data_IF_333800578032
#
_entry.id   IF_333800578032
#
_cell.length_a   1.000
_cell.length_b   1.000
_cell.length_c   1.000
_cell.angle_alpha   90.00
_cell.angle_beta   90.00
_cell.angle_gamma   90.00
#
_symmetry.space_group_name_H-M   'P 1'
#
loop_
_entity.id
_entity.type
_entity.pdbx_description
1 polymer ?
#
# COMPACT_ATOMS: atom_id res chain seq x y z
N UNK A 1 46.40 55.10 -2.69
CA UNK A 1 47.26 54.42 -1.71
C UNK A 1 45.79 53.61 -1.05
N UNK A 2 45.33 52.31 -1.56
CA UNK A 2 45.58 51.77 -2.71
C UNK A 2 44.51 50.78 -2.81
N UNK A 3 44.50 50.16 -3.59
CA UNK A 3 43.15 48.99 -3.57
C UNK A 3 43.21 48.13 -2.31
N UNK A 4 42.16 47.10 -1.93
CA UNK A 4 42.41 45.87 -1.46
C UNK A 4 40.58 45.13 -1.48
N UNK A 5 40.40 44.99 -2.98
CA UNK A 5 39.21 44.00 -3.35
C UNK A 5 39.37 42.34 -2.63
N UNK A 6 39.20 41.83 -1.30
CA UNK A 6 38.79 41.10 -1.01
C UNK A 6 37.60 39.98 -1.47
N UNK A 7 38.33 38.59 -1.69
CA UNK A 7 36.99 37.80 -2.51
C UNK A 7 36.10 37.29 -1.87
N UNK A 8 34.89 37.23 -2.75
CA UNK A 8 33.68 36.34 -2.10
C UNK A 8 34.04 35.05 -2.37
N UNK A 9 33.72 34.39 -0.79
CA UNK A 9 33.48 32.98 -0.79
C UNK A 9 32.36 32.45 -1.79
N UNK A 10 32.85 31.32 -3.10
CA UNK A 10 32.60 30.55 -3.28
C UNK A 10 31.25 29.72 -2.54
N UNK A 11 30.16 29.33 -3.19
CA UNK A 11 29.12 28.59 -2.54
C UNK A 11 29.58 27.44 -2.97
N UNK A 12 29.65 26.52 -1.83
CA UNK A 12 29.74 24.68 -2.00
C UNK A 12 28.95 24.37 -2.73
N UNK A 13 28.88 23.30 -3.82
CA UNK A 13 27.58 22.35 -4.48
C UNK A 13 26.98 21.80 -3.67
N UNK A 14 25.73 21.68 -3.90
CA UNK A 14 24.73 20.78 -3.67
C UNK A 14 25.14 19.27 -4.01
N UNK A 15 24.58 18.66 -2.18
CA UNK A 15 24.73 17.75 -2.31
C UNK A 15 23.22 16.94 -2.47
N UNK A 16 22.86 15.60 -4.09
CA UNK A 16 21.88 14.96 -4.18
C UNK A 16 21.01 14.95 -3.11
N UNK A 17 20.12 15.40 -3.06
CA UNK A 17 19.05 15.04 -2.03
C UNK A 17 18.56 14.07 -2.44
N UNK A 18 18.83 12.39 -2.29
CA UNK A 18 18.14 11.43 -2.08
C UNK A 18 16.87 11.78 -1.25
N UNK A 19 15.92 11.65 -1.49
CA UNK A 19 14.81 12.09 -0.92
C UNK A 19 14.63 10.70 0.12
N UNK A 20 15.10 11.03 1.32
CA UNK A 20 15.25 10.19 2.54
C UNK A 20 13.80 10.59 3.05
N UNK A 21 12.99 9.38 3.33
CA UNK A 21 11.36 9.78 3.99
C UNK A 21 11.81 10.19 5.23
N UNK A 22 11.60 11.43 5.55
CA UNK A 22 11.47 12.22 6.58
C UNK A 22 11.58 11.27 7.89
N UNK A 23 12.42 11.59 8.67
CA UNK A 23 11.62 10.18 10.50
C UNK A 23 10.37 9.67 10.91
N UNK A 24 9.65 11.00 10.64
CA UNK A 24 8.40 11.02 10.57
C UNK A 24 7.39 10.02 9.99
N UNK A 25 7.62 9.68 8.57
CA UNK A 25 7.11 8.84 8.00
C UNK A 25 7.17 6.97 8.30
N UNK A 26 8.38 6.96 9.18
CA UNK A 26 8.65 5.86 9.52
C UNK A 26 7.81 5.22 10.65
N UNK A 27 7.23 6.82 11.42
CA UNK A 27 6.59 6.21 12.78
C UNK A 27 5.47 5.68 12.57
N UNK A 28 5.12 5.79 11.27
CA UNK A 28 3.78 5.58 10.53
C UNK A 28 3.80 3.49 9.64
N UNK A 29 4.70 3.40 9.93
CA UNK A 29 4.82 1.93 9.24
C UNK A 29 4.38 1.20 10.52
N UNK A 30 3.92 0.18 10.08
CA UNK A 30 3.49 -1.67 10.77
C UNK A 30 4.84 -2.62 10.65
N UNK A 31 5.36 -2.55 11.76
CA UNK A 31 6.62 -3.33 12.11
C UNK A 31 6.59 -4.62 11.45
N UNK A 32 5.54 -5.22 11.09
CA UNK A 32 5.31 -6.65 10.88
C UNK A 32 5.05 -6.46 9.47
N UNK A 33 4.55 -6.18 9.23
CA UNK A 33 4.35 -5.46 6.99
C UNK A 33 5.05 -4.67 6.53
N UNK A 34 5.67 -4.00 7.00
CA UNK A 34 6.43 -2.64 6.60
C UNK A 34 5.74 -1.96 6.00
N UNK A 35 4.37 -1.80 5.86
CA UNK A 35 3.78 -0.78 4.75
C UNK A 35 3.01 0.23 5.73
N UNK A 36 2.49 1.51 5.35
CA UNK A 36 2.37 2.14 6.17
C UNK A 36 0.52 2.19 6.39
N UNK A 37 0.17 2.98 7.81
CA UNK A 37 -1.40 2.93 8.53
C UNK A 37 -1.87 3.94 7.40
N UNK A 38 -2.98 3.21 7.26
CA UNK A 38 -3.87 3.70 6.32
C UNK A 38 -5.63 3.89 6.84
N UNK A 39 -6.45 5.02 6.60
CA UNK A 39 -7.51 4.73 7.15
C UNK A 39 -9.24 3.83 6.98
N UNK A 40 -8.27 2.47 5.86
CA UNK A 40 -9.02 1.69 5.21
C UNK A 40 -8.86 0.49 6.58
N UNK A 41 -7.99 -0.46 5.82
CA UNK A 41 -7.65 -1.98 6.36
C UNK A 41 -6.37 -1.31 7.28
N UNK A 42 -5.41 -0.93 7.49
CA UNK A 42 -4.52 -0.74 8.18
C UNK A 42 -4.35 0.06 9.44
N UNK A 43 -5.55 0.37 9.82
CA UNK A 43 -5.68 1.49 11.05
C UNK A 43 -4.90 0.56 12.00
N UNK A 44 -4.15 1.72 13.15
CA UNK A 44 -3.38 1.51 13.93
C UNK A 44 -3.84 1.30 15.36
N UNK A 45 -3.68 0.24 15.23
CA UNK A 45 -4.45 -0.72 16.22
C UNK A 45 -3.20 -0.94 17.67
N UNK A 46 -3.76 -0.36 19.18
CA UNK A 46 -2.73 -0.89 19.76
C UNK A 46 -3.11 -1.96 20.90
N UNK A 47 -1.97 -2.83 20.75
CA UNK A 47 -2.32 -4.19 22.30
C UNK A 47 -2.50 -3.67 23.56
N UNK A 48 -2.79 -4.12 24.47
CA UNK A 48 -2.70 -3.98 26.46
C UNK A 48 -1.46 -3.45 26.48
N UNK A 49 -0.20 -3.98 25.85
CA UNK A 49 0.95 -3.96 26.07
C UNK A 49 1.84 -2.25 26.08
N UNK A 50 0.28 -1.67 24.95
CA UNK A 50 0.48 -0.10 24.17
C UNK A 50 1.49 -0.10 22.89
N UNK A 51 1.78 -1.51 22.28
CA UNK A 51 2.59 -1.66 21.30
C UNK A 51 1.34 -1.11 20.13
N UNK A 52 2.00 -0.95 19.23
CA UNK A 52 1.31 -0.49 17.49
C UNK A 52 0.64 -1.11 16.75
N UNK A 53 0.41 -1.40 15.61
CA UNK A 53 0.12 -2.38 14.89
C UNK A 53 -1.06 -2.51 13.65
N UNK A 54 -0.73 -2.79 12.65
CA UNK A 54 -1.73 -2.59 11.99
C UNK A 54 -3.12 -3.93 11.84
N UNK A 55 -4.38 -3.26 11.78
CA UNK A 55 -5.49 -3.70 11.92
C UNK A 55 -5.91 -5.21 11.39
N UNK A 56 -5.07 -5.15 9.58
CA UNK A 56 -5.15 -6.59 8.84
C UNK A 56 -4.01 -7.58 9.52
N UNK A 57 -2.79 -6.79 10.11
CA UNK A 57 -1.36 -7.71 10.85
C UNK A 57 -2.48 -8.19 12.17
N UNK A 58 -3.22 -7.64 12.97
CA UNK A 58 -3.48 -8.07 14.09
C UNK A 58 -4.64 -8.97 14.05
N UNK A 59 -5.66 -8.87 13.28
CA UNK A 59 -6.38 -10.44 12.66
C UNK A 59 -5.56 -11.81 12.04
N UNK A 60 -4.48 -11.65 12.07
CA UNK A 60 -3.50 -13.10 11.93
C UNK A 60 -2.77 -13.54 12.71
N UNK A 61 -2.80 -12.48 13.56
CA UNK A 61 -1.73 -13.13 15.19
C UNK A 61 -2.88 -13.77 16.40
N UNK A 62 -4.26 -13.77 15.63
CA UNK A 62 -5.18 -14.32 17.21
C UNK A 62 -4.70 -15.33 17.35
N UNK A 63 -5.02 -15.93 18.74
CA UNK A 63 -4.79 -17.42 18.93
C UNK A 63 -6.39 -17.65 20.43
N UNK A 64 -6.57 -19.03 20.19
CA UNK A 64 -7.23 -19.52 21.29
C UNK A 64 -6.32 -20.14 22.29
N UNK A 65 -7.27 -19.53 23.65
CA UNK A 65 -6.48 -20.63 24.82
C UNK A 65 -7.35 -20.15 25.71
N UNK A 66 -7.69 -21.53 26.55
CA UNK A 66 -8.69 -21.86 26.98
C UNK A 66 -10.35 -21.01 26.78
N UNK A 67 -10.84 -21.44 25.57
CA UNK A 67 -11.67 -21.32 24.97
C UNK A 67 -12.05 -19.32 24.53
N UNK A 68 -10.71 -18.74 24.91
CA UNK A 68 -11.01 -16.98 25.09
C UNK A 68 -9.92 -17.00 24.10
N UNK A 69 -10.23 -15.72 23.05
CA UNK A 69 -9.05 -15.26 22.37
C UNK A 69 -7.98 -14.03 22.66
N UNK A 70 -6.92 -14.13 22.27
CA UNK A 70 -5.61 -13.61 22.79
C UNK A 70 -5.16 -13.00 21.21
N UNK A 71 -3.88 -12.15 21.32
CA UNK A 71 -3.16 -11.51 20.75
C UNK A 71 -1.65 -11.70 21.16
N UNK A 72 -0.96 -12.44 21.18
CA UNK A 72 0.38 -11.73 21.43
C UNK A 72 1.54 -10.63 21.05
N UNK A 73 2.03 -9.95 21.63
CA UNK A 73 2.67 -8.68 21.29
C UNK A 73 3.63 -9.21 20.44
N UNK A 74 4.35 -8.89 19.47
CA UNK A 74 5.39 -9.17 18.20
C UNK A 74 6.68 -8.73 19.45
N UNK A 75 6.53 -7.72 20.01
CA UNK A 75 7.65 -6.92 20.50
C UNK A 75 7.81 -7.16 22.09
N UNK A 76 7.01 -7.65 22.93
CA UNK A 76 7.14 -7.88 24.54
C UNK A 76 6.47 -8.94 24.64
N UNK A 77 5.88 -10.06 23.62
CA UNK A 77 5.29 -10.81 23.89
C UNK A 77 3.97 -11.27 24.95
N UNK A 78 3.64 -10.16 26.04
CA UNK A 78 2.43 -10.13 26.86
C UNK A 78 1.26 -10.10 25.52
N UNK A 79 0.10 -10.95 26.66
CA UNK A 79 -1.19 -11.39 25.77
C UNK A 79 -2.02 -10.26 25.54
N UNK A 80 -2.53 -9.53 24.57
CA UNK A 80 -4.28 -8.78 24.63
C UNK A 80 -5.12 -9.73 24.57
N UNK A 81 -6.44 -9.83 25.73
CA UNK A 81 -7.21 -10.02 25.27
C UNK A 81 -8.44 -9.76 24.60
N UNK A 82 -8.78 -10.17 23.21
CA UNK A 82 -9.79 -10.16 22.11
C UNK A 82 -11.05 -9.76 22.68
N UNK A 83 -12.19 -8.99 22.50
CA UNK A 83 -13.30 -8.84 22.72
C UNK A 83 -14.09 -9.49 21.06
N UNK A 84 -15.18 -9.85 21.46
CA UNK A 84 -16.00 -10.54 20.42
C UNK A 84 -16.13 -10.12 18.69
N UNK A 85 -15.70 -9.13 18.88
CA UNK A 85 -15.37 -8.18 17.75
C UNK A 85 -13.82 -8.61 17.02
N UNK A 86 -13.15 -9.49 17.96
CA UNK A 86 -11.95 -9.20 17.34
C UNK A 86 -10.57 -8.59 16.96
N UNK A 87 -10.11 -8.66 16.59
CA UNK A 87 -8.67 -7.36 16.57
C UNK A 87 -9.71 -5.69 16.02
N UNK A 88 -10.92 -5.93 15.64
CA UNK A 88 -11.21 -4.10 15.50
C UNK A 88 -12.12 -3.74 16.72
N UNK A 89 -12.32 -4.29 18.06
CA UNK A 89 -12.39 -4.20 18.97
C UNK A 89 -11.28 -3.47 19.83
N UNK A 90 -9.94 -3.94 19.54
CA UNK A 90 -8.61 -3.00 20.20
C UNK A 90 -8.76 -1.39 20.04
N UNK A 91 -8.28 -0.86 20.72
CA UNK A 91 -8.14 0.68 20.92
C UNK A 91 -7.12 1.46 19.79
N UNK A 92 -7.72 2.19 18.95
CA UNK A 92 -7.05 2.63 18.33
C UNK A 92 -5.94 3.80 18.62
N UNK A 93 -4.45 3.63 17.81
CA UNK A 93 -3.93 4.71 18.92
C UNK A 93 -3.69 5.55 17.83
N UNK A 94 -4.33 6.51 19.00
CA UNK A 94 -4.90 7.91 18.25
C UNK A 94 -3.42 8.98 17.59
N UNK A 95 -2.36 8.62 18.21
CA UNK A 95 -1.33 9.93 17.57
C UNK A 95 -0.82 9.39 16.45
N UNK A 96 -0.98 8.04 16.53
CA UNK A 96 -0.62 7.53 14.94
C UNK A 96 -1.55 7.83 14.15
N UNK A 97 -3.16 7.82 14.46
CA UNK A 97 -3.90 7.91 13.79
C UNK A 97 -4.48 8.91 13.08
N UNK A 98 -4.31 9.92 14.07
CA UNK A 98 -4.51 11.43 13.55
C UNK A 98 -3.09 12.10 12.43
N UNK A 99 -1.68 11.28 12.41
CA UNK A 99 -0.99 11.51 11.49
C UNK A 99 -1.07 10.78 10.61
N UNK A 100 -2.16 9.44 10.51
CA UNK A 100 -2.19 9.03 9.15
C UNK A 100 -3.44 9.84 8.43
N UNK A 101 -4.18 10.70 9.38
CA UNK A 101 -5.27 11.50 8.83
C UNK A 101 -4.84 12.95 8.13
N UNK A 102 -3.91 13.11 8.93
CA UNK A 102 -2.92 14.76 8.39
C UNK A 102 -2.63 14.40 7.52
N UNK A 103 -1.56 13.40 6.87
CA UNK A 103 -0.67 12.84 5.77
C UNK A 103 -1.88 12.51 4.52
N UNK A 104 -3.18 11.79 5.04
CA UNK A 104 -4.17 12.26 3.56
C UNK A 104 -4.13 13.09 3.24
N UNK A 105 -5.03 14.27 4.08
CA UNK A 105 -5.26 15.18 3.86
C UNK A 105 -4.13 16.37 3.21
N UNK A 106 -2.98 16.29 3.54
CA UNK A 106 -1.91 16.82 2.75
C UNK A 106 -1.76 16.25 1.11
N UNK A 107 -2.37 14.79 0.75
CA UNK A 107 -2.04 14.69 0.04
C UNK A 107 -3.09 15.06 -0.92
N UNK A 108 -4.43 15.24 -0.66
CA UNK A 108 -5.20 15.63 -1.48
C UNK A 108 -5.18 17.37 -2.18
N UNK A 109 -4.52 17.82 -0.67
CA UNK A 109 -3.85 19.58 -1.25
C UNK A 109 -2.92 19.82 -2.51
N UNK A 110 -2.39 18.23 -2.98
CA UNK A 110 -0.98 18.71 -3.88
C UNK A 110 -1.54 18.18 -5.25
N UNK A 111 -1.86 19.55 -6.06
CA UNK A 111 -2.21 18.97 -7.49
C UNK A 111 -1.11 17.88 -7.97
N UNK A 112 -2.46 16.52 -8.42
CA UNK A 112 -1.58 15.64 -9.14
C UNK A 112 -0.47 16.33 -10.28
N UNK A 113 0.82 16.23 -10.26
CA UNK A 113 1.24 16.12 -11.66
C UNK A 113 0.89 14.58 -12.11
N UNK A 114 -0.10 14.41 -12.80
CA UNK A 114 -0.11 13.62 -13.83
C UNK A 114 1.30 13.60 -14.86
N UNK A 115 1.90 12.14 -14.86
CA UNK A 115 2.84 12.03 -15.50
C UNK A 115 2.07 12.21 -17.03
N UNK A 116 2.29 13.64 -17.53
CA UNK A 116 2.19 13.59 -19.26
C UNK A 116 2.71 12.22 -19.91
N UNK A 117 0.78 12.35 -20.70
CA UNK A 117 1.06 11.47 -21.98
C UNK A 117 2.07 11.72 -22.83
N UNK A 118 3.42 11.09 -22.41
CA UNK A 118 4.29 10.92 -24.03
C UNK A 118 3.49 10.35 -24.76
N UNK A 119 3.41 10.96 -26.10
CA UNK A 119 2.16 10.58 -27.00
C UNK A 119 3.66 9.96 -28.05
N UNK A 120 4.21 8.65 -27.70
CA UNK A 120 5.17 8.26 -28.81
C UNK A 120 4.48 8.39 -30.35
N UNK A 121 5.01 9.18 -30.78
CA UNK A 121 5.33 9.59 -32.77
C UNK A 121 5.67 8.16 -32.96
N UNK A 122 4.34 7.69 -33.45
CA UNK A 122 4.74 6.36 -34.40
C UNK A 122 4.78 6.90 -35.88
N UNK A 123 6.26 7.02 -36.16
CA UNK A 123 6.38 6.90 -37.53
C UNK A 123 6.15 6.05 -38.19
N UNK A 124 5.14 6.37 -39.41
CA UNK A 124 4.24 5.29 -40.14
C UNK A 124 5.46 5.20 -40.99
N UNK A 125 5.74 4.05 -41.95
CA UNK A 125 6.89 3.75 -42.81
C UNK A 125 5.38 2.30 -43.87
N UNK A 126 5.85 3.07 -45.34
CA UNK A 126 4.73 2.45 -46.23
C UNK A 126 5.06 1.09 -46.94
N UNK A 127 3.65 0.44 -46.79
CA UNK A 127 3.22 -0.20 -48.38
C UNK A 127 3.96 -0.95 -48.97
N UNK A 128 3.76 -2.40 -48.73
CA UNK A 128 3.26 -3.01 -49.65
C UNK A 128 2.69 -3.96 -50.17
N UNK A 129 2.07 -4.38 -51.34
CA UNK A 129 -0.03 -4.21 -51.97
C UNK A 129 0.00 -6.02 -51.61
N UNK A 130 -0.99 -6.27 -51.47
CA UNK A 130 -2.53 -7.11 -52.62
C UNK A 130 -2.02 -8.55 -52.48
N UNK A 131 -2.89 -9.54 -52.62
CA UNK A 131 -4.75 -9.31 -52.68
C UNK A 131 -5.01 -10.64 -52.16
N UNK A 132 -6.42 -11.04 -52.12
CA UNK A 132 -7.57 -10.66 -51.19
C UNK A 132 -8.63 -12.28 -51.24
N UNK A 133 -8.74 -12.68 -50.20
CA UNK A 133 -9.98 -13.55 -49.84
C UNK A 133 -9.83 -14.28 -48.17
N UNK A 134 -10.35 -14.32 -47.34
CA UNK A 134 -11.71 -14.68 -47.84
C UNK A 134 -12.32 -13.81 -46.00
N UNK A 135 -13.29 -12.72 -46.38
CA UNK A 135 -14.12 -12.58 -45.17
C UNK A 135 -15.11 -13.45 -44.86
N UNK A 136 -15.23 -14.90 -44.11
CA UNK A 136 -16.42 -15.81 -43.43
C UNK A 136 -15.79 -16.14 -42.45
N UNK A 137 -17.44 -15.76 -41.96
CA UNK A 137 -17.38 -15.85 -40.06
C UNK A 137 -16.96 -15.43 -39.15
N UNK A 138 -17.94 -14.59 -38.88
CA UNK A 138 -18.29 -13.67 -37.72
C UNK A 138 -18.51 -15.61 -36.74
N UNK A 139 -17.64 -15.47 -35.88
CA UNK A 139 -18.06 -16.49 -34.42
C UNK A 139 -17.61 -15.54 -33.47
N UNK A 140 -18.25 -15.81 -32.51
CA UNK A 140 -18.21 -14.54 -30.99
C UNK A 140 -17.61 -16.08 -30.20
N UNK A 141 -16.64 -15.75 -29.86
CA UNK A 141 -15.61 -16.58 -28.49
C UNK A 141 -15.20 -15.88 -27.78
N UNK A 142 -16.11 -15.91 -26.53
CA UNK A 142 -15.68 -15.35 -25.44
C UNK A 142 -14.63 -15.47 -24.75
N UNK A 143 -13.63 -15.04 -24.55
CA UNK A 143 -12.71 -14.96 -23.42
C UNK A 143 -12.88 -15.84 -22.61
N UNK A 144 -12.40 -17.27 -22.55
CA UNK A 144 -12.64 -18.06 -21.53
C UNK A 144 -11.78 -18.16 -20.53
N UNK A 145 -12.56 -17.16 -19.37
CA UNK A 145 -11.23 -17.54 -18.39
C UNK A 145 -10.68 -19.16 -17.88
N UNK A 146 -9.46 -18.69 -17.66
CA UNK A 146 -9.01 -20.12 -17.35
C UNK A 146 -9.36 -20.09 -15.48
N UNK A 147 -10.56 -21.26 -15.21
CA UNK A 147 -10.64 -21.41 -13.99
C UNK A 147 -10.21 -22.99 -14.00
N UNK A 148 -9.32 -22.95 -13.59
CA UNK A 148 -8.77 -24.31 -13.00
C UNK A 148 -9.60 -25.60 -12.46
N UNK A 149 -9.97 -26.43 -11.92
CA UNK A 149 -10.74 -27.67 -12.00
C UNK A 149 -11.15 -27.40 -10.72
N UNK A 150 -12.29 -26.95 -10.14
CA UNK A 150 -12.60 -27.15 -8.43
C UNK A 150 -14.14 -28.60 -8.95
N UNK A 151 -13.52 -29.59 -7.83
CA UNK A 151 -13.76 -31.15 -7.54
C UNK A 151 -15.40 -31.23 -7.88
N UNK A 152 -16.16 -32.35 -8.97
CA UNK A 152 -17.59 -32.76 -9.03
C UNK A 152 -17.82 -33.45 -7.59
N UNK A 153 -17.75 -32.95 -6.31
CA UNK A 153 -17.94 -33.64 -5.38
C UNK A 153 -18.37 -33.15 -3.97
N UNK A 154 -18.30 -31.51 -3.45
CA UNK A 154 -18.25 -30.67 -2.76
C UNK A 154 -19.60 -29.55 -3.02
N UNK A 155 -20.98 -29.49 -2.31
CA UNK A 155 -22.42 -28.82 -2.85
C UNK A 155 -22.22 -28.33 -1.56
N UNK A 156 -21.02 -28.02 -0.82
CA UNK A 156 -21.00 -27.09 0.28
C UNK A 156 -20.65 -25.86 0.45
N UNK A 157 -19.44 -25.63 -1.00
CA UNK A 157 -18.45 -23.98 -0.69
C UNK A 157 -18.86 -23.34 -1.25
N UNK A 158 -19.99 -22.95 -1.65
CA UNK A 158 -20.76 -22.06 -2.73
C UNK A 158 -21.51 -20.53 -1.24
N UNK A 159 -21.00 -20.56 0.05
CA UNK A 159 -21.87 -19.94 0.55
C UNK A 159 -20.71 -18.85 1.28
N UNK A 160 -19.36 -18.43 0.60
CA UNK A 160 -18.80 -17.33 1.24
C UNK A 160 -18.35 -17.15 -0.22
N UNK A 161 -19.39 -16.05 -1.12
CA UNK A 161 -18.32 -15.09 -2.05
C UNK A 161 -19.65 -13.67 -1.91
#
# INVERSE_FOLDING_TARGET
MTEDEGPVPEVPAEPNEEVQPSRDSRKLDCIICFSAFNLAERLPRKLYCGHTFCQACLRRLDTVINEQMWIPCPQCRQNTPLPRGGAIGLDLDLAAFLGVKAEAENQRSSPQKTPLETKSSFVKQPITDQPPSAWANVALAESRFHRSPCCRRCLLCCWWC
#
